data_IF_434713280080
#
_entry.id   IF_434713280080
#
_cell.length_a   1.000
_cell.length_b   1.000
_cell.length_c   1.000
_cell.angle_alpha   90.00
_cell.angle_beta   90.00
_cell.angle_gamma   90.00
#
_symmetry.space_group_name_H-M   'P 1'
#
loop_
_entity.id
_entity.type
_entity.pdbx_description
1 polymer ?
#
# COMPACT_ATOMS: atom_id res chain seq x y z
N UNK A 1 -3.88 0.74 -16.96
CA UNK A 1 -2.55 1.24 -17.23
C UNK A 1 -3.25 2.58 -16.21
N UNK A 2 -2.82 2.56 -15.14
CA UNK A 2 -3.55 3.89 -14.21
C UNK A 2 -2.20 5.17 -14.56
N UNK A 3 -2.04 5.30 -15.71
CA UNK A 3 -0.84 6.57 -16.44
C UNK A 3 -0.09 7.06 -15.65
N UNK A 4 0.84 5.63 -14.35
CA UNK A 4 1.94 5.80 -14.03
C UNK A 4 2.63 5.01 -15.01
N UNK A 5 3.96 5.47 -15.39
CA UNK A 5 5.40 4.95 -16.18
C UNK A 5 6.04 4.47 -15.38
N UNK A 6 6.61 3.39 -15.64
CA UNK A 6 7.22 2.49 -14.72
C UNK A 6 8.12 1.61 -15.52
N UNK A 7 9.56 1.75 -15.08
CA UNK A 7 10.38 0.92 -16.08
C UNK A 7 11.09 -0.09 -15.24
N UNK A 8 11.44 -1.17 -15.41
CA UNK A 8 11.44 -2.37 -15.04
C UNK A 8 13.33 -2.94 -15.12
N UNK A 9 13.72 -3.03 -14.08
CA UNK A 9 15.15 -3.20 -13.92
C UNK A 9 14.87 -4.69 -13.02
N UNK A 10 15.81 -5.58 -13.70
CA UNK A 10 16.60 -6.64 -12.46
C UNK A 10 17.32 -6.34 -11.46
N UNK A 11 16.86 -6.64 -10.30
CA UNK A 11 17.67 -6.48 -9.27
C UNK A 11 18.26 -7.89 -8.62
N UNK A 12 19.03 -8.06 -7.84
CA UNK A 12 19.57 -9.15 -7.01
C UNK A 12 18.18 -10.47 -7.31
N UNK A 13 18.92 -11.64 -6.52
CA UNK A 13 18.09 -12.88 -6.65
C UNK A 13 16.73 -13.02 -7.15
N UNK A 14 17.07 -12.54 -8.56
CA UNK A 14 15.14 -12.84 -9.19
C UNK A 14 14.28 -12.30 -8.99
N UNK A 15 14.69 -10.98 -8.26
CA UNK A 15 13.69 -9.92 -7.72
C UNK A 15 13.54 -8.76 -9.50
N UNK A 16 12.87 -8.21 -9.11
CA UNK A 16 12.47 -7.06 -10.48
C UNK A 16 12.46 -5.66 -9.49
N UNK A 17 13.11 -4.40 -9.79
CA UNK A 17 12.81 -3.28 -9.41
C UNK A 17 11.96 -2.44 -10.35
N UNK A 18 11.20 -1.78 -9.90
CA UNK A 18 10.51 -0.66 -10.59
C UNK A 18 10.77 0.52 -10.53
N UNK A 19 11.39 1.04 -10.92
CA UNK A 19 11.30 2.60 -11.28
C UNK A 19 10.27 3.34 -12.10
N UNK A 20 9.76 4.54 -11.24
CA UNK A 20 9.12 5.53 -11.28
C UNK A 20 9.94 7.04 -11.18
N UNK A 21 9.53 7.97 -12.03
CA UNK A 21 9.63 9.36 -12.07
C UNK A 21 9.13 9.48 -10.25
N UNK A 22 10.33 10.51 -9.87
CA UNK A 22 10.04 10.87 -8.35
C UNK A 22 8.69 12.13 -8.25
N UNK A 23 8.12 12.53 -8.94
CA UNK A 23 7.09 13.64 -9.02
C UNK A 23 6.09 12.27 -8.95
N UNK A 24 5.95 10.84 -9.50
CA UNK A 24 4.78 9.77 -9.14
C UNK A 24 5.07 9.00 -8.38
N UNK A 25 6.24 9.30 -7.51
CA UNK A 25 6.50 8.08 -6.50
C UNK A 25 5.42 7.98 -5.70
N UNK A 26 4.29 8.92 -5.28
CA UNK A 26 3.05 9.37 -4.04
C UNK A 26 1.93 8.61 -4.66
N UNK A 27 1.60 8.83 -6.11
CA UNK A 27 0.96 8.44 -6.71
C UNK A 27 0.54 6.60 -7.14
N UNK A 28 2.26 6.31 -7.43
CA UNK A 28 2.54 5.43 -7.61
C UNK A 28 1.97 4.27 -6.37
N UNK A 29 2.52 4.70 -5.10
CA UNK A 29 2.42 3.89 -3.93
C UNK A 29 0.69 3.68 -3.28
N UNK A 30 0.60 4.71 -3.51
CA UNK A 30 -1.26 5.36 -3.52
C UNK A 30 -2.13 4.02 -4.25
N UNK A 31 -1.78 4.13 -5.43
CA UNK A 31 -2.23 3.31 -6.81
C UNK A 31 -1.96 1.60 -6.49
N UNK A 32 -0.82 1.74 -5.96
CA UNK A 32 -0.80 -0.20 -5.03
C UNK A 32 -1.26 -0.86 -3.99
N UNK A 33 -1.35 0.40 -2.74
CA UNK A 33 -2.40 0.39 -1.68
C UNK A 33 -3.76 -0.13 -2.05
N UNK A 34 -4.31 1.27 -3.06
CA UNK A 34 -5.43 0.70 -3.22
C UNK A 34 -5.67 -0.84 -3.56
N UNK A 35 -4.69 -1.37 -4.75
CA UNK A 35 -4.48 -2.77 -5.44
C UNK A 35 -4.28 -3.72 -4.08
N UNK A 36 -4.30 -3.24 -2.77
CA UNK A 36 -3.52 -4.72 -1.95
C UNK A 36 -2.22 -4.81 -1.79
N UNK A 37 -1.31 -3.98 -3.18
CA UNK A 37 0.08 -4.51 -3.10
C UNK A 37 0.54 -3.61 -1.59
N UNK A 38 2.17 -4.29 -1.57
CA UNK A 38 2.00 -5.46 -1.66
C UNK A 38 1.46 -6.46 -1.06
N UNK A 39 0.83 -7.66 -1.56
CA UNK A 39 0.38 -8.95 -1.37
C UNK A 39 1.12 -9.47 0.00
N UNK A 40 0.22 -9.58 0.89
CA UNK A 40 1.14 -10.18 2.27
C UNK A 40 1.54 -11.88 1.79
N UNK A 41 2.49 -11.91 2.29
CA UNK A 41 3.41 -13.27 1.76
C UNK A 41 2.97 -14.28 3.31
N UNK A 42 2.10 -15.24 3.36
CA UNK A 42 1.92 -16.21 3.92
C UNK A 42 3.33 -17.14 4.14
N UNK A 43 3.42 -16.98 5.49
CA UNK A 43 4.90 -18.32 5.71
C UNK A 43 4.32 -20.07 5.33
N UNK A 44 5.10 -20.43 4.62
CA UNK A 44 5.03 -21.86 4.73
C UNK A 44 5.07 -22.66 5.33
N UNK A 45 4.62 -23.92 5.68
CA UNK A 45 4.22 -24.62 7.25
C UNK A 45 6.03 -24.86 7.40
N UNK A 46 6.90 -25.00 6.74
CA UNK A 46 8.17 -25.21 6.54
C UNK A 46 8.93 -24.35 7.42
N UNK A 47 8.49 -22.75 6.82
CA UNK A 47 9.03 -21.69 7.43
C UNK A 47 8.34 -21.31 8.98
N UNK A 48 7.28 -21.80 9.22
CA UNK A 48 6.82 -21.38 9.88
C UNK A 48 7.79 -22.50 11.24
N UNK A 49 7.60 -23.42 10.96
CA UNK A 49 8.53 -24.84 11.88
C UNK A 49 9.65 -25.78 11.17
N UNK A 50 10.41 -25.23 11.35
CA UNK A 50 12.23 -25.76 10.61
C UNK A 50 11.79 -27.56 11.59
N UNK A 51 12.29 -28.30 10.56
CA UNK A 51 12.16 -29.54 11.35
C UNK A 51 13.24 -29.68 12.03
N UNK A 52 13.67 -29.13 12.56
CA UNK A 52 15.24 -29.47 13.43
C UNK A 52 14.98 -30.43 14.70
N UNK A 53 13.43 -30.61 15.14
CA UNK A 53 13.06 -31.71 16.05
C UNK A 53 12.85 -32.79 15.77
N UNK A 54 13.82 -33.86 15.99
CA UNK A 54 13.24 -35.15 15.40
C UNK A 54 12.06 -35.69 16.40
N UNK A 55 11.73 -35.12 17.42
CA UNK A 55 10.54 -35.77 18.50
C UNK A 55 9.34 -34.36 18.20
N UNK A 56 8.77 -34.80 17.81
CA UNK A 56 7.58 -33.60 17.87
C UNK A 56 6.47 -34.30 19.02
N UNK A 57 6.34 -33.47 19.63
CA UNK A 57 4.92 -33.27 20.59
C UNK A 57 3.29 -33.69 19.70
N UNK A 58 2.34 -34.22 20.03
CA UNK A 58 1.46 -34.28 19.62
C UNK A 58 0.59 -33.11 19.76
N UNK A 59 1.20 -32.00 21.31
CA UNK A 59 0.67 -30.66 21.37
C UNK A 59 1.58 -30.20 19.45
N UNK A 60 2.86 -29.95 19.22
CA UNK A 60 2.96 -29.54 18.76
C UNK A 60 2.81 -29.43 17.19
N UNK A 61 2.58 -31.05 16.95
CA UNK A 61 2.02 -31.86 15.35
C UNK A 61 0.08 -30.51 15.42
N UNK A 62 -0.54 -30.92 16.49
CA UNK A 62 -1.64 -30.00 16.48
C UNK A 62 -1.50 -28.37 16.20
N UNK A 63 -0.67 -28.13 17.01
CA UNK A 63 -0.31 -26.12 16.80
C UNK A 63 -0.05 -26.08 15.35
N UNK A 64 0.43 -27.02 14.67
CA UNK A 64 1.54 -27.11 12.71
C UNK A 64 -0.03 -27.28 12.24
N UNK A 65 -1.06 -28.03 12.86
CA UNK A 65 -1.80 -28.19 11.72
C UNK A 65 -2.84 -26.65 11.62
N UNK A 66 -3.17 -26.50 13.07
CA UNK A 66 -4.05 -25.24 13.32
C UNK A 66 -4.05 -23.98 12.32
N UNK A 67 -2.07 -23.60 12.69
CA UNK A 67 -1.17 -22.74 12.14
C UNK A 67 -1.60 -23.20 9.99
N UNK A 68 -1.38 -24.01 9.55
CA UNK A 68 -1.49 -24.74 8.12
C UNK A 68 -2.77 -23.94 8.01
N UNK A 69 -4.15 -24.54 8.54
CA UNK A 69 -5.49 -24.69 7.84
C UNK A 69 -5.70 -23.33 8.10
N UNK A 70 -4.97 -22.06 9.02
CA UNK A 70 -5.52 -21.05 9.37
C UNK A 70 -4.92 -19.99 7.81
N UNK A 71 -3.48 -20.30 7.66
CA UNK A 71 -2.43 -19.62 6.66
C UNK A 71 -3.15 -20.20 4.98
N UNK A 72 -4.04 -21.34 4.92
CA UNK A 72 -4.19 -21.76 4.09
C UNK A 72 -5.66 -21.08 3.50
N UNK A 73 -6.90 -20.87 4.85
CA UNK A 73 -8.10 -20.15 4.86
C UNK A 73 -7.85 -18.47 4.20
N UNK A 74 -6.80 -18.28 5.13
CA UNK A 74 -6.20 -16.56 4.71
C UNK A 74 -5.96 -16.27 3.37
N UNK A 75 -5.12 -17.49 2.90
CA UNK A 75 -4.60 -17.23 1.98
C UNK A 75 -5.40 -17.23 0.62
N UNK A 76 -6.38 -18.31 1.01
CA UNK A 76 -7.85 -18.43 -0.11
C UNK A 76 -8.69 -17.20 -0.21
N UNK A 77 -9.10 -16.87 1.13
CA UNK A 77 -9.83 -15.59 1.12
C UNK A 77 -9.16 -14.57 0.44
N UNK A 78 -7.85 -14.21 0.44
CA UNK A 78 -7.11 -13.03 0.00
C UNK A 78 -7.40 -13.15 -1.21
N UNK A 79 -8.04 -13.83 -2.22
CA UNK A 79 -7.89 -14.24 -3.35
C UNK A 79 -9.54 -13.74 -3.99
N UNK A 80 -10.43 -13.47 -2.97
CA UNK A 80 -11.53 -12.95 -3.26
C UNK A 80 -11.03 -11.12 -3.88
N UNK A 81 -11.78 -10.83 -4.92
CA UNK A 81 -11.54 -9.46 -5.58
C UNK A 81 -12.00 -8.92 -4.62
N UNK A 82 -11.71 -7.31 -4.66
CA UNK A 82 -11.92 -6.28 -3.53
C UNK A 82 -11.37 -6.96 -2.48
N UNK A 83 -10.64 -7.33 -1.39
CA UNK A 83 -10.15 -7.64 -0.62
C UNK A 83 -8.41 -7.92 -0.56
N UNK A 84 -8.37 -6.65 0.64
CA UNK A 84 -6.86 -6.71 0.59
C UNK A 84 -6.21 -7.09 1.50
N UNK A 85 -6.47 -7.18 2.50
CA UNK A 85 -5.73 -8.52 3.83
C UNK A 85 -7.15 -9.47 4.47
N UNK A 86 -6.80 -10.62 4.48
CA UNK A 86 -7.93 -11.68 5.02
C UNK A 86 -6.70 -12.45 6.17
N UNK A 87 -7.60 -12.17 7.12
CA UNK A 87 -6.79 -13.28 8.45
C UNK A 87 -8.28 -14.54 8.89
N UNK A 88 -7.24 -15.56 9.33
CA UNK A 88 -8.27 -16.75 9.75
C UNK A 88 -7.58 -17.09 11.20
N UNK A 89 -8.15 -17.25 11.85
CA UNK A 89 -7.89 -17.63 13.63
C UNK A 89 -8.77 -19.20 13.83
N UNK A 90 -8.54 -20.51 13.66
CA UNK A 90 -8.74 -21.07 13.77
C UNK A 90 -8.69 -21.79 15.26
N UNK A 91 -9.45 -22.45 16.05
CA UNK A 91 -9.71 -23.17 17.08
C UNK A 91 -9.91 -24.59 16.91
N UNK A 92 -9.74 -25.27 17.25
CA UNK A 92 -10.18 -26.75 17.56
C UNK A 92 -10.63 -27.30 18.49
N UNK A 93 -11.48 -28.53 18.36
CA UNK A 93 -11.60 -29.22 19.47
C UNK A 93 -10.61 -29.65 19.86
N UNK A 94 -10.76 -29.94 21.58
CA UNK A 94 -9.79 -30.29 22.27
C UNK A 94 -10.52 -32.02 22.66
N UNK A 95 -9.40 -32.55 21.92
CA UNK A 95 -9.83 -33.84 22.49
C UNK A 95 -8.97 -34.70 23.56
N UNK A 96 -8.09 -33.80 24.16
CA UNK A 96 -7.35 -34.62 25.32
C UNK A 96 -8.14 -33.78 26.87
N UNK A 97 -9.30 -34.29 26.75
CA UNK A 97 -10.40 -33.91 28.04
C UNK A 97 -10.01 -35.07 28.99
N UNK A 98 -9.65 -34.22 30.11
CA UNK A 98 -9.59 -34.93 31.36
C UNK A 98 -11.31 -34.97 31.55
N UNK A 99 -11.33 -36.82 32.62
CA UNK A 99 -12.58 -36.92 33.09
C UNK A 99 -13.62 -35.61 33.67
N UNK A 100 -14.56 -35.65 33.40
CA UNK A 100 -15.58 -34.10 33.87
C UNK A 100 -14.91 -32.82 33.21
N UNK A 101 -14.17 -32.86 32.14
CA UNK A 101 -14.02 -31.31 31.38
C UNK A 101 -15.30 -31.39 29.82
N UNK A 102 -15.89 -30.25 29.85
CA UNK A 102 -16.68 -29.86 28.47
C UNK A 102 -16.33 -30.05 27.28
N UNK A 103 -15.74 -30.38 26.45
CA UNK A 103 -15.23 -30.39 25.23
C UNK A 103 -15.58 -28.45 24.96
N UNK A 104 -14.74 -27.81 24.23
CA UNK A 104 -14.27 -26.87 24.04
C UNK A 104 -14.50 -26.77 22.41
N UNK A 105 -16.16 -26.71 21.71
CA UNK A 105 -15.87 -26.97 20.31
C UNK A 105 -15.48 -26.23 19.49
N UNK A 106 -15.23 -26.55 18.38
CA UNK A 106 -14.09 -25.82 17.32
C UNK A 106 -14.77 -24.71 17.05
N UNK A 107 -14.05 -23.27 16.62
CA UNK A 107 -14.29 -21.86 16.41
C UNK A 107 -13.35 -21.75 15.26
N UNK A 108 -14.14 -20.56 14.60
CA UNK A 108 -12.94 -19.80 13.55
C UNK A 108 -13.68 -17.79 13.74
N UNK A 109 -12.42 -17.48 13.28
CA UNK A 109 -12.81 -16.09 13.75
C UNK A 109 -12.14 -15.21 12.03
N UNK A 110 -12.60 -14.70 11.39
CA UNK A 110 -12.14 -14.26 10.30
C UNK A 110 -12.07 -12.85 10.43
N UNK A 111 -11.19 -12.26 9.75
CA UNK A 111 -11.25 -10.69 9.62
C UNK A 111 -10.34 -10.24 8.30
N UNK A 112 -11.64 -9.63 7.95
CA UNK A 112 -10.91 -9.12 6.23
C UNK A 112 -10.78 -7.53 6.24
N UNK A 113 -9.93 -6.96 5.31
CA UNK A 113 -10.04 -5.84 5.20
C UNK A 113 -10.52 -5.55 3.70
N UNK A 114 -10.96 -4.64 3.11
CA UNK A 114 -11.59 -4.55 2.06
C UNK A 114 -11.56 -3.52 1.13
N UNK A 115 -11.52 -3.51 0.08
CA UNK A 115 -11.47 -1.76 -0.62
C UNK A 115 -12.86 -1.21 -0.54
N UNK A 116 -12.84 -0.22 0.17
CA UNK A 116 -13.98 0.90 0.06
C UNK A 116 -15.10 0.71 -0.33
N UNK A 117 -14.69 0.66 -1.83
CA UNK A 117 -15.62 0.79 -3.23
C UNK A 117 -16.62 -0.82 -3.35
N UNK A 118 -15.51 -1.91 -2.71
CA UNK A 118 -16.44 -3.00 -2.73
C UNK A 118 -17.40 -3.43 -2.20
N UNK A 119 -18.46 -3.66 -1.99
CA UNK A 119 -19.74 -4.17 -0.92
C UNK A 119 -19.37 -5.62 -1.14
N UNK A 120 -18.73 -6.30 0.40
CA UNK A 120 -18.19 -7.75 0.55
C UNK A 120 -19.15 -8.48 1.23
N UNK A 121 -20.16 -7.70 1.81
CA UNK A 121 -21.13 -8.00 3.04
C UNK A 121 -21.98 -9.42 2.76
N UNK A 122 -22.19 -8.78 1.60
CA UNK A 122 -23.00 -9.90 0.51
C UNK A 122 -22.43 -11.40 0.47
N UNK A 123 -21.57 -11.67 0.77
CA UNK A 123 -20.09 -12.60 0.74
C UNK A 123 -19.81 -13.78 1.85
N UNK A 124 -20.48 -12.66 2.91
CA UNK A 124 -20.22 -13.29 4.30
C UNK A 124 -21.00 -14.49 4.62
N UNK A 125 -22.52 -15.03 3.84
CA UNK A 125 -22.37 -16.57 3.44
C UNK A 125 -21.53 -17.49 3.12
N UNK A 126 -21.02 -17.20 2.17
CA UNK A 126 -20.43 -17.90 1.31
C UNK A 126 -19.18 -17.81 1.68
N UNK A 127 -18.32 -17.09 2.73
CA UNK A 127 -17.09 -16.92 3.35
C UNK A 127 -17.73 -18.14 4.87
N UNK A 128 -18.04 -17.94 5.21
CA UNK A 128 -19.00 -18.65 6.74
C UNK A 128 -18.62 -20.21 6.13
N UNK A 129 -19.68 -20.13 4.77
CA UNK A 129 -19.42 -22.17 4.25
C UNK A 129 -18.39 -22.08 4.20
N UNK A 130 -17.69 -21.66 3.48
CA UNK A 130 -16.25 -21.68 3.09
C UNK A 130 -15.57 -22.32 4.25
N UNK A 131 -15.56 -21.92 5.32
CA UNK A 131 -14.33 -21.42 6.52
C UNK A 131 -15.11 -23.54 7.60
N UNK A 132 -16.47 -23.42 6.88
CA UNK A 132 -16.92 -24.75 8.01
C UNK A 132 -16.88 -25.60 7.54
N UNK A 133 -16.77 -26.07 5.77
CA UNK A 133 -16.22 -26.72 5.46
C UNK A 133 -15.13 -27.38 5.01
N UNK A 134 -13.75 -26.38 5.50
CA UNK A 134 -12.49 -27.06 5.57
C UNK A 134 -12.16 -26.86 6.81
N UNK A 135 -12.95 -26.62 7.89
CA UNK A 135 -12.16 -27.21 8.88
C UNK A 135 -12.91 -28.54 9.76
N UNK A 136 -13.13 -29.50 10.09
CA UNK A 136 -13.33 -30.95 10.85
C UNK A 136 -14.24 -30.19 11.95
N UNK A 137 -15.76 -30.71 12.26
CA UNK A 137 -15.75 -30.55 13.62
C UNK A 137 -16.33 -28.65 13.71
N UNK A 138 -16.26 -27.94 13.04
CA UNK A 138 -16.65 -26.65 13.37
C UNK A 138 -18.31 -26.29 13.24
N UNK A 139 -18.78 -25.93 13.54
CA UNK A 139 -20.26 -25.08 13.32
C UNK A 139 -20.25 -23.67 13.13
N UNK A 140 -21.30 -23.68 11.78
CA UNK A 140 -21.51 -22.44 10.95
C UNK A 140 -21.65 -21.52 12.14
N UNK A 141 -22.44 -21.78 13.26
CA UNK A 141 -22.89 -20.37 14.45
C UNK A 141 -21.34 -20.08 14.77
N UNK A 142 -20.23 -20.76 14.31
CA UNK A 142 -19.51 -20.66 15.65
C UNK A 142 -18.12 -19.86 15.21
N UNK A 143 -18.90 -19.42 13.69
CA UNK A 143 -18.12 -18.72 12.68
C UNK A 143 -18.07 -17.09 12.82
N UNK A 144 -17.25 -16.44 13.36
CA UNK A 144 -16.90 -14.79 13.10
C UNK A 144 -16.26 -14.47 11.98
N UNK A 145 -17.37 -13.42 11.51
CA UNK A 145 -16.55 -12.47 10.05
C UNK A 145 -16.89 -10.94 10.39
N UNK A 146 -15.86 -10.33 10.79
CA UNK A 146 -15.73 -9.17 10.75
C UNK A 146 -15.14 -8.08 9.46
N UNK A 147 -15.66 -7.60 8.90
CA UNK A 147 -15.38 -6.68 8.02
C UNK A 147 -14.89 -5.34 7.85
N UNK A 148 -13.53 -4.96 7.39
CA UNK A 148 -13.39 -3.22 8.06
C UNK A 148 -12.94 -3.08 6.57
N UNK A 149 -13.80 -1.88 5.78
CA UNK A 149 -13.63 -1.17 4.92
C UNK A 149 -12.06 -0.44 5.14
N UNK A 150 -11.10 -0.31 3.74
CA UNK A 150 -9.93 0.36 3.99
C UNK A 150 -10.30 1.97 3.41
N UNK A 151 -9.93 2.46 4.91
CA UNK A 151 -10.01 4.07 5.01
C UNK A 151 -9.04 4.73 4.03
N UNK A 152 -10.19 4.95 2.95
CA UNK A 152 -9.31 5.79 1.90
C UNK A 152 -8.62 6.58 2.87
N UNK A 153 -7.40 6.91 2.53
CA UNK A 153 -6.37 8.22 3.36
C UNK A 153 -6.17 9.02 1.37
N UNK A 154 -7.89 10.07 1.59
CA UNK A 154 -7.16 10.92 0.84
C UNK A 154 -5.75 11.86 1.20
N UNK A 155 -4.71 11.31 0.09
CA UNK A 155 -3.36 12.03 0.06
C UNK A 155 -4.32 13.06 -1.01
N UNK A 156 -4.70 14.21 0.03
CA UNK A 156 -5.10 15.68 -0.86
C UNK A 156 -3.34 15.83 -1.73
N UNK A 157 -2.95 15.28 -3.17
CA UNK A 157 -2.48 15.78 -4.07
C UNK A 157 -2.27 17.22 -4.26
N UNK A 158 -1.92 17.72 -3.21
CA UNK A 158 -1.29 19.23 -3.51
C UNK A 158 0.04 18.87 -4.59
N UNK A 159 -0.30 19.00 -6.02
CA UNK A 159 0.18 18.95 -7.54
C UNK A 159 0.74 19.93 -7.29
N UNK A 160 1.95 20.09 -6.37
CA UNK A 160 2.90 21.15 -6.40
C UNK A 160 3.36 21.11 -7.87
N UNK A 161 2.97 22.05 -8.66
CA UNK A 161 2.81 21.90 -10.40
C UNK A 161 4.00 22.73 -10.49
N UNK A 162 5.00 22.50 -10.13
CA UNK A 162 6.72 23.08 -10.26
C UNK A 162 6.88 23.73 -11.97
N UNK A 163 6.90 24.47 -12.24
CA UNK A 163 7.38 25.47 -13.39
C UNK A 163 8.49 25.42 -13.71
N UNK A 164 9.67 24.80 -14.68
CA UNK A 164 10.41 24.61 -14.43
C UNK A 164 10.83 25.99 -15.74
N UNK A 165 11.69 27.29 -15.25
CA UNK A 165 12.08 28.39 -15.41
C UNK A 165 14.00 28.22 -15.71
N UNK A 166 14.34 28.81 -16.59
CA UNK A 166 15.68 28.08 -16.57
C UNK A 166 16.35 26.88 -15.64
N UNK A 167 15.92 25.99 -16.44
CA UNK A 167 16.38 24.82 -15.58
C UNK A 167 16.66 24.49 -13.73
N UNK A 168 15.88 25.49 -13.48
CA UNK A 168 15.38 25.41 -11.94
C UNK A 168 13.61 25.29 -11.53
N UNK A 169 13.56 24.45 -10.77
CA UNK A 169 12.66 24.32 -10.56
C UNK A 169 11.78 24.57 -9.19
N UNK A 170 10.87 25.79 -9.80
CA UNK A 170 10.34 26.33 -8.57
C UNK A 170 8.78 26.72 -8.74
N UNK A 171 8.30 26.39 -7.21
CA UNK A 171 6.90 26.51 -7.21
C UNK A 171 6.21 27.98 -7.31
N UNK A 172 5.07 27.15 -7.89
CA UNK A 172 4.00 28.46 -8.25
C UNK A 172 3.93 29.98 -7.64
N UNK A 173 3.99 29.75 -6.47
CA UNK A 173 3.96 31.22 -5.99
C UNK A 173 5.35 31.89 -5.71
N UNK A 174 5.91 31.40 -6.03
CA UNK A 174 7.61 32.18 -5.94
C UNK A 174 7.80 32.50 -7.60
N UNK A 175 7.04 31.79 -8.50
CA UNK A 175 7.80 32.11 -10.09
C UNK A 175 7.54 33.19 -10.86
N UNK A 176 5.82 34.01 -9.96
CA UNK A 176 5.82 35.12 -10.51
C UNK A 176 7.07 36.39 -9.50
N UNK A 177 7.40 35.97 -8.86
CA UNK A 177 7.89 37.25 -8.08
C UNK A 177 9.60 36.88 -8.26
N UNK A 178 9.94 35.90 -9.31
CA UNK A 178 11.08 35.77 -9.80
C UNK A 178 11.24 36.34 -11.14
N UNK A 179 9.98 36.14 -11.78
CA UNK A 179 9.59 36.85 -13.34
C UNK A 179 9.62 38.21 -13.09
N UNK A 180 9.35 39.03 -12.18
CA UNK A 180 8.84 40.29 -11.71
C UNK A 180 10.49 41.11 -11.29
N UNK A 181 11.29 40.01 -10.55
CA UNK A 181 12.63 40.41 -10.42
C UNK A 181 13.63 40.68 -11.59
N UNK A 182 13.44 39.36 -12.66
CA UNK A 182 14.34 39.41 -13.75
C UNK A 182 13.56 40.54 -14.65
N UNK A 183 12.48 40.99 -14.68
CA UNK A 183 11.73 41.93 -15.60
C UNK A 183 12.29 43.39 -15.31
N UNK A 184 12.22 43.62 -13.95
CA UNK A 184 12.71 44.45 -13.69
C UNK A 184 14.07 45.40 -13.52
N UNK A 185 15.36 44.17 -13.65
CA UNK A 185 16.66 43.91 -13.21
C UNK A 185 16.86 44.59 -15.13
N UNK A 186 15.95 43.70 -16.14
CA UNK A 186 16.16 44.10 -17.15
C UNK A 186 15.77 45.72 -17.98
N UNK A 187 14.19 46.12 -17.06
CA UNK A 187 14.46 47.12 -17.44
C UNK A 187 15.32 48.39 -16.44
N UNK A 188 16.10 47.97 -15.42
CA UNK A 188 17.31 49.08 -15.39
C UNK A 188 18.53 48.83 -16.13
N UNK A 189 18.79 47.75 -16.69
CA UNK A 189 19.67 47.92 -17.41
C UNK A 189 19.33 48.14 -18.95
N UNK A 190 18.22 48.57 -19.62
CA UNK A 190 18.10 49.55 -20.57
C UNK A 190 17.98 51.10 -20.01
N UNK A 191 17.53 51.18 -18.56
CA UNK A 191 17.48 52.90 -18.59
C UNK A 191 18.80 52.93 -18.21
N UNK A 192 19.58 52.46 -17.48
CA UNK A 192 21.25 52.65 -17.16
C UNK A 192 21.68 53.22 -19.20
N UNK A 193 21.27 52.31 -19.94
CA UNK A 193 22.04 52.26 -21.39
C UNK A 193 21.09 53.78 -21.90
N UNK A 194 20.60 53.68 -22.00
CA UNK A 194 19.46 55.02 -22.44
C UNK A 194 20.11 56.65 -21.36
N UNK A 195 20.14 56.24 -20.01
CA UNK A 195 21.12 57.67 -19.67
C UNK A 195 21.83 57.81 -19.95
N UNK A 196 22.76 57.03 -20.38
CA UNK A 196 24.14 57.26 -20.91
C UNK A 196 24.15 57.52 -22.14
N UNK A 197 23.49 57.22 -22.70
CA UNK A 197 23.67 57.02 -24.13
C UNK A 197 22.65 59.14 -24.63
N UNK A 198 21.99 59.44 -23.47
CA UNK A 198 21.38 60.81 -23.49
C UNK A 198 22.35 61.93 -22.98
N UNK A 199 23.09 60.86 -21.69
CA UNK A 199 24.52 61.71 -21.39
C UNK A 199 25.88 62.22 -22.34
N UNK A 200 25.90 61.22 -22.94
CA UNK A 200 26.97 61.62 -24.36
C UNK A 200 26.23 61.94 -25.19
N UNK A 201 25.58 62.21 -25.60
CA UNK A 201 24.68 63.05 -26.75
C UNK A 201 24.46 64.55 -26.30
N UNK A 202 24.24 64.93 -25.01
CA UNK A 202 23.94 66.02 -24.46
C UNK A 202 25.61 66.86 -24.09
N UNK A 203 26.63 65.75 -24.02
CA UNK A 203 28.13 66.18 -23.82
C UNK A 203 28.61 66.91 -25.40
N UNK A 204 28.23 65.90 -26.51
CA UNK A 204 28.77 65.81 -27.61
C UNK A 204 28.16 67.52 -27.93
N UNK A 205 27.10 68.45 -27.65
CA UNK A 205 26.89 69.40 -27.88
C UNK A 205 26.82 70.42 -27.08
N UNK A 206 28.24 70.45 -26.26
CA UNK A 206 28.24 71.52 -25.78
C UNK A 206 29.78 71.74 -25.91
N UNK A 207 30.70 70.79 -26.88
CA UNK A 207 32.02 71.18 -27.16
C UNK A 207 31.60 72.29 -28.56
#
# INVERSE_FOLDING_TARGET
SEGVVATKEPDKDNKVKLMVDSSQIAFAVDALKRKGYPREQFSTLKEAFPKDDLISSPLAERARLVYAKSQELSSTLSQIDGVLVARVHVVLEDQDLRPGERPTPASASVFIKHAADVALDSYVPQIKLLVNNSIEGLNYDRISVVMVPSSEVRVTTQSNQFKSILSVQVTKETANHLIGILVFMVLLLIGSNVATFTWCRRSAKRG
#
